data_IF_940598919805
#
_entry.id   IF_940598919805
#
_cell.length_a   1.000
_cell.length_b   1.000
_cell.length_c   1.000
_cell.angle_alpha   90.00
_cell.angle_beta   90.00
_cell.angle_gamma   90.00
#
_symmetry.space_group_name_H-M   'P 1'
#
loop_
_entity.id
_entity.type
_entity.pdbx_description
1 polymer ?
#
# COMPACT_ATOMS: atom_id res chain seq x y z
N UNK A 1 -8.38 14.21 -4.10
CA UNK A 1 -7.31 13.51 -4.36
C UNK A 1 -8.22 12.19 -3.90
N UNK A 2 -7.65 11.42 -4.74
CA UNK A 2 -7.66 9.88 -4.91
C UNK A 2 -6.40 9.05 -3.82
N UNK A 3 -7.22 8.49 -2.26
CA UNK A 3 -6.04 8.37 -0.90
C UNK A 3 -6.56 6.83 -0.77
N UNK A 4 -5.46 5.91 -1.80
CA UNK A 4 -4.86 4.67 -1.35
C UNK A 4 -5.15 3.68 0.16
N UNK A 5 -6.36 3.23 0.39
CA UNK A 5 -5.90 2.32 1.97
C UNK A 5 -5.89 0.89 1.41
N UNK A 6 -4.46 0.63 1.64
CA UNK A 6 -4.37 -0.50 0.98
C UNK A 6 -4.34 -1.66 2.68
N UNK A 7 -5.64 -2.68 2.78
CA UNK A 7 -6.05 -3.04 3.43
C UNK A 7 -6.67 -4.77 3.65
N UNK A 8 -6.45 -5.32 4.67
CA UNK A 8 -6.73 -6.66 4.45
C UNK A 8 -8.49 -6.63 4.52
N UNK A 9 -9.03 -6.08 5.33
CA UNK A 9 -10.24 -5.52 5.64
C UNK A 9 -11.19 -4.67 5.78
N UNK A 10 -11.51 -4.19 4.31
CA UNK A 10 -11.90 -2.60 4.37
C UNK A 10 -13.24 -2.02 5.52
N UNK A 11 -14.02 -3.51 5.19
CA UNK A 11 -14.92 -2.79 6.40
C UNK A 11 -14.34 -3.05 7.78
N UNK A 12 -13.44 -3.79 8.05
CA UNK A 12 -12.44 -3.36 9.65
C UNK A 12 -12.64 -2.04 10.01
N UNK A 13 -12.84 -1.85 11.28
CA UNK A 13 -12.76 -0.64 12.21
C UNK A 13 -12.07 0.42 11.94
N UNK A 14 -11.08 0.17 11.77
CA UNK A 14 -9.87 0.71 11.53
C UNK A 14 -9.56 0.89 9.90
N UNK A 15 -9.65 0.63 8.93
CA UNK A 15 -10.21 0.63 7.50
C UNK A 15 -11.06 1.99 7.27
N UNK A 16 -12.85 1.73 8.06
CA UNK A 16 -14.26 2.62 7.58
C UNK A 16 -13.57 3.73 8.42
N UNK A 17 -12.89 3.98 9.49
CA UNK A 17 -12.55 5.24 10.68
C UNK A 17 -11.58 6.31 9.28
N UNK A 18 -10.60 5.68 8.77
CA UNK A 18 -10.02 6.13 7.90
C UNK A 18 -10.51 6.65 6.88
N UNK A 19 -11.44 5.41 5.55
CA UNK A 19 -12.31 6.07 4.77
C UNK A 19 -13.10 7.19 5.09
N UNK A 20 -13.75 7.25 6.33
CA UNK A 20 -14.76 8.07 6.54
C UNK A 20 -13.71 9.79 7.28
N UNK A 21 -12.19 9.68 7.54
CA UNK A 21 -11.76 10.34 7.28
C UNK A 21 -11.31 11.10 6.07
N UNK A 22 -10.83 10.25 5.28
CA UNK A 22 -10.62 10.72 4.24
C UNK A 22 -11.80 11.33 3.47
N UNK A 23 -12.95 10.93 3.50
CA UNK A 23 -14.16 11.78 2.49
C UNK A 23 -14.43 12.79 3.50
N UNK A 24 -14.25 13.41 4.94
CA UNK A 24 -14.09 14.47 5.79
C UNK A 24 -13.59 15.41 5.34
N UNK A 25 -12.16 15.14 4.66
CA UNK A 25 -11.31 16.13 4.13
C UNK A 25 -11.64 16.46 2.76
N UNK A 26 -12.79 15.79 2.36
CA UNK A 26 -13.11 16.18 0.59
C UNK A 26 -12.30 15.42 -0.10
N UNK A 27 -11.74 14.05 0.19
CA UNK A 27 -10.63 13.24 -0.74
C UNK A 27 -11.74 12.05 -1.12
N UNK A 28 -11.45 10.83 -1.84
CA UNK A 28 -12.07 10.11 -2.28
C UNK A 28 -10.96 8.87 -1.27
N UNK A 29 -11.37 8.24 -1.15
CA UNK A 29 -11.11 6.88 -0.29
C UNK A 29 -10.75 5.42 -1.43
N UNK A 30 -9.71 4.64 -1.69
CA UNK A 30 -10.13 3.68 -2.57
C UNK A 30 -9.20 2.53 -1.69
N UNK A 31 -9.77 1.97 -1.06
CA UNK A 31 -9.71 0.45 -0.18
C UNK A 31 -9.30 -0.32 -1.51
N UNK A 32 -8.06 -1.18 -1.37
CA UNK A 32 -7.43 -2.29 -1.83
C UNK A 32 -6.95 -3.22 -0.66
N UNK A 33 -6.27 -4.49 -1.53
CA UNK A 33 -5.95 -5.85 -0.87
C UNK A 33 -4.38 -6.01 -1.54
N UNK A 34 -3.41 -6.35 -0.78
CA UNK A 34 -2.34 -6.85 -1.82
C UNK A 34 -2.73 -8.02 -2.83
N UNK A 35 -3.38 -8.62 -2.48
CA UNK A 35 -3.56 -9.51 -3.64
C UNK A 35 -4.82 -9.25 -4.96
N UNK A 36 -5.18 -8.15 -4.80
CA UNK A 36 -5.72 -7.24 -5.93
C UNK A 36 -4.66 -6.64 -7.00
N UNK A 37 -3.73 -6.75 -6.24
CA UNK A 37 -2.54 -5.65 -7.09
C UNK A 37 -2.03 -6.62 -8.27
N UNK A 38 -2.12 -6.25 -9.29
CA UNK A 38 -1.33 -6.79 -10.81
C UNK A 38 -0.36 -5.52 -11.20
N UNK A 39 0.94 -6.13 -11.34
CA UNK A 39 2.17 -5.57 -11.35
C UNK A 39 2.75 -5.59 -12.96
N UNK A 40 3.60 -4.42 -13.59
CA UNK A 40 3.99 -4.99 -15.04
C UNK A 40 5.45 -4.39 -14.43
N UNK A 41 6.39 -5.31 -14.98
CA UNK A 41 7.50 -5.41 -15.09
C UNK A 41 8.15 -4.98 -16.27
N UNK A 42 8.76 -3.98 -16.88
CA UNK A 42 9.55 -4.26 -17.90
C UNK A 42 10.16 -3.01 -18.35
N UNK A 43 10.83 -2.89 -18.98
CA UNK A 43 12.15 -2.11 -19.88
C UNK A 43 11.98 -0.82 -19.38
N UNK A 44 10.54 -0.06 -19.74
CA UNK A 44 10.79 1.68 -19.50
C UNK A 44 9.90 1.95 -17.91
N UNK A 45 9.21 0.98 -17.39
CA UNK A 45 8.85 1.90 -16.30
C UNK A 45 8.19 0.43 -15.69
N UNK A 46 8.16 0.52 -14.06
CA UNK A 46 7.25 -0.22 -13.27
C UNK A 46 5.72 -0.02 -13.11
N UNK A 47 4.89 -0.58 -13.52
CA UNK A 47 3.60 0.40 -13.27
C UNK A 47 2.76 -0.76 -11.69
N UNK A 48 1.44 -0.73 -11.71
CA UNK A 48 1.14 -1.43 -10.28
C UNK A 48 -0.32 -1.09 -10.47
N UNK A 49 -1.22 -2.00 -10.79
CA UNK A 49 -3.04 -1.86 -10.83
C UNK A 49 -4.12 -2.84 -9.86
N UNK A 50 -5.07 -1.76 -9.59
CA UNK A 50 -6.61 -2.97 -9.08
C UNK A 50 -7.09 -2.21 -10.36
N UNK A 51 -8.17 -3.69 -10.97
CA UNK A 51 -8.67 -3.18 -11.70
C UNK A 51 -8.16 -2.30 -12.52
N UNK A 52 -9.46 -1.11 -13.18
CA UNK A 52 -9.22 -0.48 -13.92
C UNK A 52 -8.30 0.96 -13.11
N UNK A 53 -7.63 0.58 -12.06
CA UNK A 53 -6.89 2.16 -11.58
C UNK A 53 -5.50 1.57 -11.94
N UNK A 54 -4.76 2.70 -12.04
CA UNK A 54 -3.31 2.45 -12.14
C UNK A 54 -2.71 3.42 -11.06
N UNK A 55 -2.42 2.39 -10.22
CA UNK A 55 -1.96 2.51 -8.36
C UNK A 55 -0.70 3.80 -8.54
N UNK A 56 -0.39 3.48 -9.74
CA UNK A 56 1.21 4.05 -9.80
C UNK A 56 0.99 5.65 -10.00
N UNK A 57 -0.34 5.73 -10.45
CA UNK A 57 -0.26 7.46 -11.33
C UNK A 57 -1.73 7.87 -10.55
N UNK A 58 -2.77 7.36 -10.48
CA UNK A 58 -3.80 7.53 -9.84
C UNK A 58 -3.72 8.19 -8.73
N UNK A 59 -3.01 7.39 -8.03
CA UNK A 59 -3.44 7.14 -6.50
C UNK A 59 -2.31 8.73 -6.13
N UNK A 60 -2.93 9.67 -5.10
CA UNK A 60 -2.15 10.71 -4.67
C UNK A 60 -1.34 10.52 -3.43
N UNK A 61 -1.86 9.04 -2.67
CA UNK A 61 -0.74 8.62 -1.79
C UNK A 61 -1.37 7.07 -1.30
N UNK A 62 -0.78 5.78 -0.35
CA UNK A 62 -0.98 4.99 0.18
C UNK A 62 -0.96 4.62 1.50
N UNK A 63 -1.89 4.71 2.07
CA UNK A 63 -2.07 4.26 3.77
C UNK A 63 -2.18 2.56 3.71
N UNK A 64 -0.83 2.08 3.90
CA UNK A 64 -0.41 0.12 4.50
C UNK A 64 -0.61 0.05 5.76
N UNK A 65 -1.86 -0.39 5.83
CA UNK A 65 -2.24 -0.95 6.86
C UNK A 65 -3.30 -2.27 6.86
N UNK A 66 -3.20 -3.27 7.66
CA UNK A 66 -1.70 -3.65 8.37
C UNK A 66 -1.27 -5.14 7.19
N UNK A 67 0.22 -4.93 7.49
CA UNK A 67 1.18 -5.82 7.05
C UNK A 67 0.98 -7.41 7.31
N UNK A 68 0.36 -8.08 8.06
CA UNK A 68 -0.14 -9.36 8.43
C UNK A 68 0.89 -10.10 8.98
N UNK A 69 0.23 -11.32 8.97
CA UNK A 69 1.40 -12.84 8.87
C UNK A 69 1.19 -12.61 7.29
N UNK A 70 2.49 -13.28 6.79
CA UNK A 70 2.76 -13.49 5.63
C UNK A 70 3.66 -14.69 5.26
N UNK A 71 3.56 -15.31 4.43
CA UNK A 71 5.16 -15.96 3.71
C UNK A 71 6.19 -15.10 3.55
N UNK A 72 7.81 -15.03 3.46
CA UNK A 72 8.66 -14.68 3.31
C UNK A 72 8.63 -13.76 1.91
N UNK A 73 8.27 -15.04 0.96
CA UNK A 73 7.94 -14.04 -0.61
C UNK A 73 7.56 -13.24 -0.50
N UNK A 74 5.92 -13.76 0.07
CA UNK A 74 4.99 -12.72 0.10
C UNK A 74 5.35 -11.22 0.84
N UNK A 75 6.30 -11.66 2.19
CA UNK A 75 6.74 -10.17 2.46
C UNK A 75 7.94 -9.45 1.64
N UNK A 76 9.07 -9.59 0.78
CA UNK A 76 9.44 -9.71 0.02
C UNK A 76 9.18 -8.70 -1.10
N UNK A 77 7.56 -9.48 -1.74
CA UNK A 77 6.84 -8.89 -2.95
C UNK A 77 6.53 -8.11 -2.68
N UNK A 78 5.77 -7.60 -1.43
CA UNK A 78 4.77 -6.46 -0.92
C UNK A 78 5.36 -5.58 0.09
N UNK A 79 6.52 -5.52 0.27
CA UNK A 79 7.52 -4.53 0.55
C UNK A 79 8.39 -4.05 -0.72
N UNK A 80 8.77 -4.68 -1.05
CA UNK A 80 9.29 -4.02 -3.07
C UNK A 80 8.32 -3.26 -3.67
N UNK A 81 6.71 -3.81 -3.71
CA UNK A 81 5.55 -3.29 -4.06
C UNK A 81 5.54 -1.79 -3.70
N UNK A 82 5.48 -1.86 -2.09
CA UNK A 82 5.65 -0.25 -1.69
C UNK A 82 7.09 0.39 -1.80
N UNK A 83 8.17 0.19 -2.19
CA UNK A 83 9.33 0.85 -2.41
C UNK A 83 8.94 1.26 -3.92
N UNK A 84 8.55 0.46 -4.81
CA UNK A 84 8.12 0.77 -5.90
C UNK A 84 7.22 1.99 -5.90
N UNK A 85 6.09 1.99 -5.83
CA UNK A 85 5.26 2.78 -5.34
C UNK A 85 5.67 4.37 -5.11
N UNK A 86 6.64 3.86 -3.81
CA UNK A 86 7.25 5.38 -3.24
C UNK A 86 8.43 5.71 -4.59
N UNK A 87 8.95 4.90 -5.01
CA UNK A 87 9.80 5.56 -6.13
C UNK A 87 9.42 6.14 -7.74
N UNK A 88 7.99 5.54 -7.87
CA UNK A 88 7.18 6.08 -8.79
C UNK A 88 6.78 7.47 -8.53
N UNK A 89 6.79 7.86 -7.09
CA UNK A 89 6.67 9.48 -6.95
C UNK A 89 5.44 9.67 -5.82
N UNK A 90 4.50 8.17 -5.54
CA UNK A 90 3.49 7.99 -4.65
C UNK A 90 3.98 7.91 -3.04
N UNK A 91 3.67 8.84 -2.19
CA UNK A 91 3.61 8.57 -1.34
C UNK A 91 3.03 7.51 -0.07
N UNK A 92 3.72 6.60 0.55
CA UNK A 92 3.54 5.51 1.36
C UNK A 92 3.52 6.13 2.31
N UNK A 93 2.15 5.41 3.26
CA UNK A 93 2.69 5.45 4.93
C UNK A 93 2.10 4.34 5.14
N UNK A 94 2.60 3.90 6.18
CA UNK A 94 3.93 3.90 6.42
C UNK A 94 5.22 4.06 5.34
N UNK A 95 6.27 4.79 5.80
CA UNK A 95 7.14 4.29 4.99
C UNK A 95 7.79 3.01 4.88
N UNK A 96 8.07 2.50 3.01
CA UNK A 96 8.46 1.15 3.09
C UNK A 96 9.28 0.54 4.05
N UNK A 97 10.27 1.47 4.16
CA UNK A 97 11.64 1.21 4.93
C UNK A 97 11.30 1.11 6.74
N UNK A 98 10.37 1.48 7.07
CA UNK A 98 10.09 1.50 8.16
C UNK A 98 8.71 0.30 8.65
N UNK A 99 8.46 -0.14 7.48
CA UNK A 99 7.18 -1.24 7.45
C UNK A 99 8.52 -2.83 7.63
N UNK A 100 9.59 -2.27 6.63
CA UNK A 100 10.24 -3.75 6.90
C UNK A 100 10.93 -3.79 8.26
N UNK A 101 11.54 -2.83 8.04
CA UNK A 101 12.12 -3.05 9.95
C UNK A 101 10.97 -3.38 10.71
N UNK A 102 10.31 -3.28 10.74
CA UNK A 102 8.77 -3.49 12.31
C UNK A 102 8.42 -4.67 11.77
N UNK A 103 8.60 -5.35 10.45
CA UNK A 103 8.19 -6.84 10.06
C UNK A 103 9.08 -7.92 10.58
N UNK A 104 10.46 -7.46 10.68
CA UNK A 104 11.66 -7.98 11.10
C UNK A 104 11.98 -8.06 12.82
N UNK A 105 11.22 -9.36 13.54
CA UNK A 105 11.07 -8.87 14.93
C UNK A 105 12.44 -8.52 15.65
N UNK A 106 13.29 -9.33 14.83
CA UNK A 106 14.94 -9.63 15.12
C UNK A 106 15.43 -8.07 15.26
N UNK A 107 15.46 -7.54 14.15
CA UNK A 107 16.23 -6.56 13.43
C UNK A 107 14.87 -5.01 14.16
N UNK A 108 14.11 -5.27 14.61
CA UNK A 108 13.30 -4.38 15.33
C UNK A 108 13.69 -4.25 16.79
N UNK A 109 14.12 -5.06 16.96
CA UNK A 109 14.51 -5.34 18.55
C UNK A 109 16.02 -5.42 19.06
N UNK A 110 16.96 -5.61 18.03
CA UNK A 110 18.53 -5.32 18.03
C UNK A 110 18.92 -3.93 17.48
#
# INVERSE_FOLDING_TARGET
>A
MIIGVLTRNPNGWASRELTRAIESLGHKPFCFRFRDIVSYVGADRFRAFVGSIDITRDLSAVIARPFGRVSLDQAVYRIDLLYALQEQGVPVFNKPSAIEKCVDKFRSLY
#
